data_IF_624658961879
#
_entry.id   IF_624658961879
#
_cell.length_a   1.000
_cell.length_b   1.000
_cell.length_c   1.000
_cell.angle_alpha   90.00
_cell.angle_beta   90.00
_cell.angle_gamma   90.00
#
_symmetry.space_group_name_H-M   'P 1'
#
loop_
_entity.id
_entity.type
_entity.pdbx_description
1 polymer ?
#
# COMPACT_ATOMS: atom_id res chain seq x y z
N UNK A 1 38.96 -23.20 46.37
CA UNK A 1 38.77 -23.34 45.17
C UNK A 1 37.72 -23.12 44.79
N UNK A 2 36.62 -21.89 44.53
CA UNK A 2 36.23 -21.46 43.16
C UNK A 2 36.07 -22.53 41.86
N UNK A 3 35.14 -22.03 41.54
CA UNK A 3 34.64 -22.57 39.96
C UNK A 3 32.94 -23.17 40.36
N UNK A 4 31.90 -22.43 41.08
CA UNK A 4 30.66 -23.13 40.98
C UNK A 4 29.97 -21.86 41.03
N UNK A 5 30.12 -21.16 40.11
CA UNK A 5 29.24 -19.56 39.90
C UNK A 5 29.34 -19.23 38.57
N UNK A 6 29.58 -19.74 37.57
CA UNK A 6 29.87 -19.54 36.08
C UNK A 6 28.40 -20.23 35.03
N UNK A 7 27.58 -21.49 35.80
CA UNK A 7 26.79 -22.28 35.27
C UNK A 7 25.33 -21.84 34.92
N UNK A 8 24.83 -20.25 35.59
CA UNK A 8 23.54 -20.13 36.04
C UNK A 8 23.27 -18.87 34.80
N UNK A 9 24.47 -18.50 33.83
CA UNK A 9 24.79 -17.37 32.72
C UNK A 9 24.00 -17.98 31.61
N UNK A 10 23.81 -19.21 31.44
CA UNK A 10 23.63 -19.92 29.90
C UNK A 10 22.67 -20.42 29.48
N UNK A 11 21.44 -19.87 30.64
CA UNK A 11 20.12 -20.38 30.11
C UNK A 11 19.22 -19.06 29.59
N UNK A 12 19.68 -18.01 29.86
CA UNK A 12 18.94 -17.14 29.91
C UNK A 12 18.65 -16.64 28.15
N UNK A 13 19.95 -16.92 27.44
CA UNK A 13 20.31 -15.99 25.97
C UNK A 13 19.54 -16.82 25.26
N UNK A 14 18.29 -17.55 25.13
CA UNK A 14 17.87 -17.73 23.90
C UNK A 14 16.17 -17.14 23.71
N UNK A 15 16.26 -16.31 25.40
CA UNK A 15 14.80 -15.87 25.39
C UNK A 15 14.74 -14.46 24.86
N UNK A 16 16.12 -13.97 24.98
CA UNK A 16 16.32 -12.21 24.81
C UNK A 16 16.27 -12.28 22.92
N UNK A 17 17.17 -13.29 22.43
CA UNK A 17 17.22 -13.16 21.02
C UNK A 17 15.77 -13.33 20.14
N UNK A 18 15.03 -13.65 20.49
CA UNK A 18 13.45 -13.83 20.43
C UNK A 18 12.95 -13.29 20.29
N UNK A 19 12.92 -12.34 21.69
CA UNK A 19 11.82 -11.04 21.80
C UNK A 19 12.75 -9.85 20.64
N UNK A 20 13.97 -9.88 20.92
CA UNK A 20 14.24 -8.73 19.99
C UNK A 20 13.95 -8.72 18.37
N UNK A 21 14.06 -9.82 18.20
CA UNK A 21 13.49 -10.29 16.38
C UNK A 21 12.14 -9.66 16.02
N UNK A 22 11.16 -10.15 16.97
CA UNK A 22 10.03 -9.83 16.91
C UNK A 22 9.91 -8.05 16.95
N UNK A 23 10.57 -7.35 17.72
CA UNK A 23 10.38 -5.88 17.66
C UNK A 23 11.43 -5.06 16.80
N UNK A 24 12.64 -6.11 16.31
CA UNK A 24 12.88 -5.46 15.03
C UNK A 24 12.13 -5.86 13.67
N UNK A 25 11.22 -6.81 13.63
CA UNK A 25 10.20 -6.68 12.42
C UNK A 25 8.83 -5.65 13.01
N UNK A 26 8.25 -5.50 14.24
CA UNK A 26 7.41 -4.74 14.22
C UNK A 26 8.02 -3.23 14.11
N UNK A 27 9.23 -2.82 14.56
CA UNK A 27 9.51 -1.51 14.30
C UNK A 27 9.99 -1.65 12.39
N UNK A 28 10.63 -2.23 11.95
CA UNK A 28 10.66 -2.15 10.18
C UNK A 28 9.20 -2.35 9.51
N UNK A 29 8.17 -2.77 10.19
CA UNK A 29 6.98 -2.96 9.69
C UNK A 29 6.33 -1.97 9.66
N UNK A 30 6.67 -1.05 11.12
CA UNK A 30 5.50 0.24 11.37
C UNK A 30 6.58 1.29 10.14
N UNK A 31 8.05 1.45 10.06
CA UNK A 31 8.12 2.27 9.00
C UNK A 31 8.37 2.26 8.02
N UNK A 32 8.00 0.70 7.49
CA UNK A 32 7.87 0.46 6.19
C UNK A 32 6.11 1.35 5.99
N UNK A 33 4.99 1.04 6.67
CA UNK A 33 3.32 1.68 7.03
C UNK A 33 3.56 2.95 6.87
N UNK A 34 4.35 3.83 7.52
CA UNK A 34 4.83 4.92 7.73
C UNK A 34 5.19 5.64 5.86
N UNK A 35 6.22 4.93 5.47
CA UNK A 35 6.57 5.01 4.20
C UNK A 35 5.49 4.72 2.71
N UNK A 36 4.96 3.44 3.22
CA UNK A 36 4.03 3.45 1.97
C UNK A 36 2.43 4.18 2.22
N UNK A 37 2.43 5.04 2.89
CA UNK A 37 0.68 5.82 3.49
C UNK A 37 1.64 7.00 2.70
N UNK A 38 2.87 7.73 3.04
CA UNK A 38 3.28 8.82 2.44
C UNK A 38 3.62 8.99 0.73
N UNK A 39 3.52 7.19 0.49
CA UNK A 39 3.55 7.24 -0.99
C UNK A 39 2.23 7.03 -1.54
N UNK A 40 1.74 6.59 -0.79
CA UNK A 40 -0.04 6.68 -1.66
C UNK A 40 -0.43 8.09 -1.69
N UNK A 41 -0.17 8.39 -0.37
CA UNK A 41 -0.46 10.25 -0.70
C UNK A 41 -0.18 10.93 -1.52
N UNK A 42 1.49 10.89 -1.66
CA UNK A 42 1.90 11.81 -2.58
C UNK A 42 1.69 11.44 -3.69
N UNK A 43 1.20 10.37 -4.50
CA UNK A 43 0.48 10.02 -5.64
C UNK A 43 -0.82 10.61 -5.61
N UNK A 44 -1.94 10.40 -4.88
CA UNK A 44 -2.72 11.49 -5.24
C UNK A 44 -2.82 12.73 -4.87
N UNK A 45 -2.17 13.47 -4.29
CA UNK A 45 -1.45 14.47 -4.68
C UNK A 45 -1.16 15.28 -5.92
N UNK A 46 -0.38 14.60 -6.53
CA UNK A 46 0.32 14.68 -7.25
C UNK A 46 -0.75 15.01 -9.00
N UNK A 47 -1.57 13.24 -8.31
CA UNK A 47 -3.36 12.91 -9.53
C UNK A 47 -3.74 14.13 -9.53
N UNK A 48 -4.20 14.65 -8.26
CA UNK A 48 -5.05 15.46 -8.07
C UNK A 48 -4.64 17.51 -8.67
N UNK A 49 -3.32 16.85 -9.44
CA UNK A 49 -2.26 18.29 -10.02
C UNK A 49 -2.39 18.24 -11.26
N UNK A 50 -3.35 19.16 -11.99
CA UNK A 50 -3.56 19.22 -13.17
C UNK A 50 -2.57 19.90 -13.85
N UNK A 51 -1.99 20.84 -13.04
CA UNK A 51 0.15 20.54 -14.13
C UNK A 51 1.17 19.87 -14.23
N UNK A 52 0.38 18.82 -13.90
CA UNK A 52 1.25 17.38 -13.64
C UNK A 52 0.89 16.99 -15.25
N UNK A 53 2.26 16.27 -16.05
CA UNK A 53 1.10 15.28 -17.46
C UNK A 53 0.91 13.77 -16.60
N UNK A 54 -0.08 13.33 -17.10
CA UNK A 54 0.12 11.53 -16.66
C UNK A 54 0.78 11.02 -16.96
N UNK A 55 1.46 11.10 -18.04
CA UNK A 55 3.05 10.58 -18.70
C UNK A 55 3.93 10.07 -17.16
N UNK A 56 4.26 11.61 -17.06
CA UNK A 56 5.73 12.00 -15.85
C UNK A 56 4.95 11.19 -14.56
N UNK A 57 3.60 11.55 -14.32
CA UNK A 57 3.46 10.95 -12.79
C UNK A 57 3.38 9.29 -13.22
N UNK A 58 2.68 8.41 -14.14
CA UNK A 58 2.58 7.49 -14.32
C UNK A 58 4.39 6.53 -14.52
N UNK A 59 5.48 7.37 -15.09
CA UNK A 59 7.00 7.28 -14.64
C UNK A 59 7.47 7.68 -13.34
N UNK A 60 7.10 8.24 -12.64
CA UNK A 60 7.64 8.68 -11.63
C UNK A 60 6.78 7.67 -10.44
N UNK A 61 5.40 7.47 -10.29
CA UNK A 61 4.78 6.53 -9.21
C UNK A 61 4.21 5.36 -9.44
N UNK A 62 4.31 4.69 -10.91
CA UNK A 62 3.86 3.33 -10.99
C UNK A 62 4.89 2.52 -11.24
N UNK A 63 5.11 1.16 -10.84
CA UNK A 63 5.40 0.02 -11.35
C UNK A 63 4.82 -0.09 -12.57
N UNK A 64 5.91 -0.25 -13.67
CA UNK A 64 5.40 -0.86 -14.95
C UNK A 64 6.23 -2.09 -15.42
N UNK A 65 6.08 -3.65 -15.07
CA UNK A 65 7.43 -4.07 -15.41
C UNK A 65 6.80 -4.69 -17.46
N UNK A 66 8.17 -4.49 -17.98
CA UNK A 66 7.41 -4.84 -19.36
C UNK A 66 6.49 -4.42 -20.24
N UNK A 67 6.48 -2.84 -20.19
CA UNK A 67 5.01 -2.26 -20.88
C UNK A 67 5.33 -2.53 -22.56
N UNK A 68 3.81 -3.07 -22.49
CA UNK A 68 3.30 -2.99 -24.10
C UNK A 68 2.88 -1.64 -23.89
N UNK A 69 2.84 -0.67 -25.17
CA UNK A 69 2.69 0.40 -25.73
C UNK A 69 1.19 0.37 -25.56
N UNK A 70 0.18 -0.50 -25.43
CA UNK A 70 -0.64 -0.74 -25.19
C UNK A 70 -1.17 -0.87 -23.62
N UNK A 71 -0.61 -1.40 -22.78
CA UNK A 71 -0.93 -0.90 -21.77
C UNK A 71 -0.30 0.00 -21.11
N UNK A 72 0.50 0.85 -21.74
CA UNK A 72 0.95 2.11 -21.11
C UNK A 72 -0.32 3.11 -21.13
N UNK A 73 -0.84 3.03 -22.90
CA UNK A 73 -2.19 3.62 -22.74
C UNK A 73 -3.64 3.19 -22.11
N UNK A 74 -3.35 1.60 -21.82
CA UNK A 74 -4.06 1.56 -20.57
C UNK A 74 -4.21 2.39 -19.64
N UNK A 75 -3.13 2.32 -18.84
CA UNK A 75 -2.47 2.94 -17.50
C UNK A 75 -3.20 4.63 -17.69
N UNK A 76 -2.45 5.08 -18.39
CA UNK A 76 -2.56 6.55 -18.84
C UNK A 76 -4.30 7.00 -18.59
N UNK A 77 -4.89 6.18 -19.73
CA UNK A 77 -6.45 6.26 -19.33
C UNK A 77 -7.28 6.06 -17.45
N UNK A 78 -6.59 5.29 -17.32
CA UNK A 78 -6.98 4.84 -16.32
C UNK A 78 -6.62 5.90 -14.92
N UNK A 79 -5.58 6.02 -15.03
CA UNK A 79 -5.18 7.21 -14.29
C UNK A 79 -5.62 8.86 -14.53
N UNK A 80 -5.74 9.21 -15.87
CA UNK A 80 -7.02 10.21 -16.42
C UNK A 80 -8.21 9.97 -15.38
N UNK A 81 -9.09 8.88 -15.42
CA UNK A 81 -10.43 8.28 -14.96
C UNK A 81 -10.98 9.19 -13.27
N UNK A 82 -9.10 8.68 -13.03
CA UNK A 82 -9.07 8.70 -11.35
C UNK A 82 -8.72 10.64 -10.71
N UNK A 83 -7.96 10.95 -12.09
CA UNK A 83 -7.66 12.28 -11.91
C UNK A 83 -9.16 13.42 -12.05
N UNK A 84 -10.18 13.01 -13.20
CA UNK A 84 -10.92 13.64 -13.34
C UNK A 84 -12.09 13.60 -12.25
N UNK A 85 -11.81 12.41 -11.47
CA UNK A 85 -13.10 12.10 -10.12
C UNK A 85 -12.28 13.09 -9.11
N UNK A 86 -10.77 12.97 -9.06
CA UNK A 86 -10.55 13.56 -7.90
C UNK A 86 -10.27 15.09 -7.62
N UNK A 87 -10.16 15.64 -9.03
CA UNK A 87 -9.92 17.51 -9.24
C UNK A 87 -11.64 18.18 -9.37
N UNK A 88 -12.50 16.84 -9.42
CA UNK A 88 -13.84 17.58 -9.25
C UNK A 88 -14.09 17.69 -7.45
N UNK A 89 -13.51 17.39 -6.64
CA UNK A 89 -13.30 16.80 -5.25
C UNK A 89 -12.70 18.30 -4.70
N UNK A 90 -12.46 18.34 -3.46
CA UNK A 90 -12.15 19.04 -2.33
C UNK A 90 -10.61 18.18 -2.21
N UNK A 91 -9.43 18.17 -2.13
CA UNK A 91 -8.62 17.45 -1.97
C UNK A 91 -8.64 17.16 -0.03
N UNK A 92 -8.74 18.46 0.25
CA UNK A 92 -8.43 18.45 2.02
C UNK A 92 -9.55 17.58 2.48
N UNK A 93 -10.67 16.82 1.81
CA UNK A 93 -11.66 16.27 2.57
C UNK A 93 -11.60 14.82 1.92
N UNK A 94 -10.43 14.17 1.25
CA UNK A 94 -9.82 12.89 0.87
C UNK A 94 -9.12 12.34 2.23
N UNK A 95 -9.85 11.02 2.36
CA UNK A 95 -9.53 10.71 3.07
C UNK A 95 -8.69 8.98 2.38
N UNK A 96 -7.46 8.30 3.28
CA UNK A 96 -6.71 7.43 2.82
C UNK A 96 -7.19 6.66 3.95
N UNK A 97 -7.47 5.07 3.99
CA UNK A 97 -7.54 4.39 4.97
C UNK A 97 -6.79 3.16 4.35
N UNK A 98 -5.93 2.22 5.32
CA UNK A 98 -5.34 1.26 5.09
C UNK A 98 -6.40 0.19 5.53
N UNK A 99 -6.28 -1.16 4.34
CA UNK A 99 -7.33 -2.03 4.53
C UNK A 99 -7.45 -2.81 6.08
N UNK A 100 -6.53 -2.40 7.35
CA UNK A 100 -6.76 -2.70 8.20
C UNK A 100 -7.87 -1.39 9.25
N UNK A 101 -8.30 -0.50 8.43
CA UNK A 101 -8.66 0.75 9.10
C UNK A 101 -10.73 0.29 8.61
N UNK A 102 -10.34 -0.13 7.72
CA UNK A 102 -11.96 -0.87 6.57
C UNK A 102 -12.93 -1.32 8.24
N UNK A 103 -14.09 -0.91 8.11
CA UNK A 103 -15.06 -2.25 8.27
C UNK A 103 -15.08 -3.19 7.62
N UNK A 104 -15.15 -4.87 8.59
CA UNK A 104 -14.88 -5.84 8.50
C UNK A 104 -15.99 -6.33 6.77
N UNK A 105 -16.89 -5.71 6.77
CA UNK A 105 -18.03 -6.00 6.05
C UNK A 105 -17.77 -5.47 4.24
N UNK A 106 -16.50 -4.15 4.32
CA UNK A 106 -16.01 -4.08 2.98
C UNK A 106 -14.92 -5.23 2.82
N UNK A 107 -14.17 -5.36 3.39
CA UNK A 107 -12.91 -6.07 3.12
C UNK A 107 -13.07 -7.38 3.08
N UNK A 108 -14.53 -7.98 3.52
CA UNK A 108 -14.79 -9.82 3.14
C UNK A 108 -15.28 -9.88 1.47
N UNK A 109 -15.55 -8.68 0.53
CA UNK A 109 -15.36 -8.78 -0.56
C UNK A 109 -13.99 -8.34 -1.31
N UNK A 110 -12.99 -8.53 -0.52
CA UNK A 110 -11.24 -8.25 -1.30
C UNK A 110 -10.51 -9.21 -1.05
N UNK A 111 -10.24 -9.96 -2.17
CA UNK A 111 -9.18 -10.62 -1.65
C UNK A 111 -7.71 -10.25 -1.75
N UNK A 112 -6.90 -10.26 -0.60
CA UNK A 112 -5.58 -9.83 -0.96
C UNK A 112 -4.92 -10.67 -1.78
N UNK A 113 -5.07 -11.46 -2.33
CA UNK A 113 -4.07 -12.65 -3.42
C UNK A 113 -2.50 -12.76 -2.90
N UNK A 114 -2.27 -12.75 -1.56
CA UNK A 114 -1.01 -12.63 -1.18
C UNK A 114 -0.52 -11.69 -0.82
N UNK A 115 -1.01 -10.35 -1.54
CA UNK A 115 -0.06 -9.03 -1.31
C UNK A 115 -0.36 -8.69 0.42
N UNK A 116 0.52 -7.93 0.79
CA UNK A 116 0.53 -7.60 1.91
C UNK A 116 -0.53 -6.21 2.15
N UNK A 117 -1.41 -6.64 2.98
CA UNK A 117 -2.83 -5.62 3.85
C UNK A 117 -2.06 -4.31 3.91
N UNK A 118 -1.07 -4.19 4.59
CA UNK A 118 -0.26 -2.97 5.04
C UNK A 118 0.25 -2.16 4.29
N UNK A 119 0.17 -2.63 2.81
CA UNK A 119 0.31 -2.16 1.73
C UNK A 119 -0.91 -1.07 1.04
N UNK A 120 -2.04 -1.97 1.04
CA UNK A 120 -2.81 -1.59 0.52
C UNK A 120 -3.84 -0.05 1.23
N UNK A 121 -4.51 0.63 0.79
CA UNK A 121 -4.77 2.05 0.75
C UNK A 121 -6.11 2.05 -0.35
N UNK A 122 -7.42 2.71 0.57
CA UNK A 122 -8.74 2.92 0.20
C UNK A 122 -8.97 4.59 0.12
N UNK A 123 -9.05 4.97 -1.18
CA UNK A 123 -9.25 6.49 -0.99
C UNK A 123 -10.71 6.90 -1.05
N UNK A 124 -11.02 7.58 -0.15
CA UNK A 124 -12.63 8.09 -0.12
C UNK A 124 -12.55 9.47 0.17
N UNK A 125 -13.58 9.74 -0.77
CA UNK A 125 -14.54 11.25 -0.46
C UNK A 125 -16.02 11.18 0.05
N UNK A 126 -16.22 11.59 1.19
CA UNK A 126 -17.43 11.66 2.01
C UNK A 126 -18.00 10.10 1.43
N UNK A 127 -17.27 9.27 2.34
CA UNK A 127 -17.28 7.94 1.65
C UNK A 127 -17.69 6.96 0.93
N UNK A 128 -17.34 7.80 -0.28
CA UNK A 128 -17.43 7.10 -1.56
C UNK A 128 -15.74 6.76 -1.78
N UNK A 129 -15.91 5.69 -2.44
CA UNK A 129 -14.53 5.26 -2.86
C UNK A 129 -14.44 6.01 -4.21
N UNK A 130 -13.05 6.38 -4.10
CA UNK A 130 -12.78 7.26 -5.53
C UNK A 130 -11.94 6.00 -6.35
N UNK A 131 -10.79 5.49 -5.20
CA UNK A 131 -9.81 4.39 -5.62
C UNK A 131 -9.22 3.48 -4.60
N UNK A 132 -8.58 2.69 -5.13
CA UNK A 132 -7.46 1.68 -3.92
C UNK A 132 -6.23 1.68 -4.61
N UNK A 133 -5.37 1.83 -3.58
CA UNK A 133 -4.05 1.44 -4.02
C UNK A 133 -2.90 0.03 -3.62
N UNK A 134 -2.48 -0.31 -4.17
CA UNK A 134 -1.39 -1.08 -3.68
C UNK A 134 0.36 -0.55 -3.74
N UNK A 135 1.14 0.03 -2.86
CA UNK A 135 2.04 0.09 -2.35
C UNK A 135 2.95 -0.80 -2.76
N UNK A 136 3.85 -1.04 -3.74
CA UNK A 136 5.10 -2.21 -3.77
C UNK A 136 6.84 -0.98 -3.57
N UNK A 137 7.03 -1.22 -2.51
CA UNK A 137 8.11 -0.68 -1.85
C UNK A 137 8.44 0.79 -2.14
N UNK A 138 8.47 1.44 -2.93
CA UNK A 138 8.73 2.58 -3.26
C UNK A 138 7.80 2.83 -3.91
N UNK A 139 6.81 2.68 -4.54
CA UNK A 139 6.52 2.86 -6.02
C UNK A 139 4.93 1.97 -5.92
N UNK A 140 3.78 2.84 -6.89
CA UNK A 140 2.41 1.91 -6.88
C UNK A 140 2.38 0.96 -7.71
N UNK A 141 2.07 -0.57 -7.20
CA UNK A 141 2.23 -1.49 -8.00
C UNK A 141 1.02 -1.88 -8.52
N UNK A 142 0.00 -1.06 -8.39
CA UNK A 142 -1.90 -1.08 -8.52
C UNK A 142 -2.59 0.09 -8.11
N UNK A 143 -3.24 0.27 -8.76
CA UNK A 143 -4.15 1.59 -8.90
C UNK A 143 -5.55 1.12 -9.20
N UNK A 144 -6.10 -0.56 -9.15
CA UNK A 144 -7.45 -0.51 -9.71
C UNK A 144 -7.44 -1.95 -8.89
N UNK A 145 -9.00 -1.99 -8.19
CA UNK A 145 -9.59 -3.68 -8.41
C UNK A 145 -10.36 -4.14 -9.17
N UNK A 146 -9.77 -5.43 -9.96
CA UNK A 146 -10.45 -6.13 -10.33
C UNK A 146 -11.54 -7.65 -9.64
N UNK A 147 -12.78 -7.20 -9.93
CA UNK A 147 -13.69 -8.34 -9.46
C UNK A 147 -13.23 -9.52 -10.29
N UNK A 148 -13.20 -10.39 -9.15
CA UNK A 148 -12.86 -12.20 -9.72
C UNK A 148 -14.17 -12.67 -10.04
N UNK A 149 -14.99 -13.52 -10.80
CA UNK A 149 -16.04 -14.13 -10.96
C UNK A 149 -16.72 -14.90 -9.41
N UNK A 150 -16.26 -15.06 -8.47
CA UNK A 150 -16.43 -15.42 -7.13
C UNK A 150 -17.12 -14.06 -6.13
N UNK A 151 -17.36 -12.83 -6.75
CA UNK A 151 -17.93 -11.68 -6.71
C UNK A 151 -16.54 -10.81 -5.43
N UNK A 152 -15.41 -11.04 -5.47
CA UNK A 152 -14.37 -10.80 -4.75
C UNK A 152 -13.41 -10.11 -5.66
N UNK A 153 -12.95 -8.54 -5.26
CA UNK A 153 -11.97 -7.67 -5.69
C UNK A 153 -10.53 -8.12 -5.12
N UNK A 154 -9.68 -7.94 -6.00
CA UNK A 154 -8.82 -8.11 -6.08
C UNK A 154 -7.46 -6.71 -6.74
N UNK A 155 -6.16 -6.73 -6.18
CA UNK A 155 -5.84 -5.88 -7.12
C UNK A 155 -4.75 -6.28 -8.29
N UNK A 156 -4.91 -6.11 -9.43
CA UNK A 156 -4.16 -6.49 -10.65
C UNK A 156 -2.69 -5.86 -10.17
N UNK A 157 -1.54 -6.07 -10.24
CA UNK A 157 -0.32 -5.88 -10.11
C UNK A 157 0.30 -5.36 -11.90
N UNK A 158 1.14 -4.26 -11.98
CA UNK A 158 1.69 -3.75 -14.19
C UNK A 158 2.86 -3.96 -14.41
#
# INVERSE_FOLDING_TARGET
>A
MKHYLIYFFLLLTPILSFAQHEHEEEEEQMERNFNSLDIATDFIYDLNNKEIPLDVILSKWVIVEEPSDELYDYLEVSLEEIRLNLTSKNIDQIEIKNYSQLPRKEVRDIDPEGLNVNDMYFIYYKNRLVTSIYVEGDKIGSFTLVSKGDERAHFVLY
#
